data_IF_117613980831
#
_entry.id   IF_117613980831
#
_cell.length_a   1.000
_cell.length_b   1.000
_cell.length_c   1.000
_cell.angle_alpha   90.00
_cell.angle_beta   90.00
_cell.angle_gamma   90.00
#
_symmetry.space_group_name_H-M   'P 1'
#
loop_
_entity.id
_entity.type
_entity.pdbx_description
1 polymer ?
#
# COMPACT_ATOMS: atom_id res chain seq x y z
N UNK A 1 68.84 4.16 6.95
CA UNK A 1 68.57 2.50 6.12
C UNK A 1 67.89 1.81 6.87
N UNK A 2 66.56 1.64 6.87
CA UNK A 2 65.38 0.44 7.32
C UNK A 2 65.69 -0.87 6.87
N UNK A 3 66.16 -1.93 7.92
CA UNK A 3 66.12 -3.41 8.00
C UNK A 3 65.53 -3.66 6.66
N UNK A 4 65.82 -4.15 5.66
CA UNK A 4 64.73 -5.31 4.92
C UNK A 4 63.66 -6.15 5.42
N UNK A 5 64.13 -6.93 6.72
CA UNK A 5 63.10 -7.57 7.59
C UNK A 5 61.83 -6.55 7.86
N UNK A 6 61.81 -5.24 8.27
CA UNK A 6 60.91 -4.36 8.78
C UNK A 6 59.91 -3.91 7.16
N UNK A 7 60.21 -4.10 6.05
CA UNK A 7 59.43 -3.95 4.64
C UNK A 7 58.88 -5.17 4.42
N UNK A 8 59.57 -6.30 4.81
CA UNK A 8 58.44 -7.52 4.42
C UNK A 8 57.23 -7.42 5.13
N UNK A 9 57.73 -7.39 6.75
CA UNK A 9 56.68 -7.32 8.00
C UNK A 9 55.31 -6.78 7.53
N UNK A 10 56.03 -5.26 7.12
CA UNK A 10 54.98 -4.16 6.61
C UNK A 10 53.90 -4.57 5.34
N UNK A 11 54.71 -4.99 4.52
CA UNK A 11 54.00 -5.81 3.12
C UNK A 11 53.05 -6.90 3.74
N UNK A 12 53.51 -8.11 4.65
CA UNK A 12 52.20 -8.86 4.63
C UNK A 12 50.97 -8.43 5.79
N UNK A 13 51.17 -7.35 6.05
CA UNK A 13 49.95 -6.78 7.31
C UNK A 13 49.31 -6.51 6.19
N UNK A 14 49.90 -5.31 5.42
CA UNK A 14 48.92 -5.12 3.91
C UNK A 14 48.23 -5.87 3.45
N UNK A 15 49.14 -7.21 3.30
CA UNK A 15 48.21 -7.70 2.00
C UNK A 15 46.91 -8.47 3.17
N UNK A 16 47.57 -8.59 4.19
CA UNK A 16 46.52 -9.57 5.14
C UNK A 16 44.92 -8.47 5.04
N UNK A 17 45.50 -7.24 5.33
CA UNK A 17 44.40 -5.95 5.72
C UNK A 17 43.81 -5.90 4.71
N UNK A 18 44.14 -6.08 3.23
CA UNK A 18 43.30 -5.85 1.58
C UNK A 18 42.67 -7.26 1.64
N UNK A 19 42.96 -8.31 1.73
CA UNK A 19 42.21 -9.39 2.15
C UNK A 19 41.00 -9.79 3.08
N UNK A 20 41.38 -9.35 4.03
CA UNK A 20 40.25 -8.58 5.18
C UNK A 20 39.38 -7.64 4.40
N UNK A 21 39.68 -6.68 4.10
CA UNK A 21 38.76 -5.56 3.34
C UNK A 21 38.02 -6.22 2.22
N UNK A 22 38.43 -7.05 1.30
CA UNK A 22 38.16 -7.75 -0.16
C UNK A 22 36.86 -8.79 0.66
N UNK A 23 37.17 -9.20 1.51
CA UNK A 23 36.40 -10.54 1.95
C UNK A 23 35.00 -9.87 2.80
N UNK A 24 35.37 -8.49 3.71
CA UNK A 24 34.45 -7.93 3.95
C UNK A 24 33.61 -7.50 2.95
N UNK A 25 34.40 -6.98 1.66
CA UNK A 25 33.17 -6.34 0.45
C UNK A 25 32.04 -7.47 0.20
N UNK A 26 32.73 -8.39 -0.25
CA UNK A 26 31.87 -9.74 -0.40
C UNK A 26 30.85 -10.17 0.39
N UNK A 27 31.23 -10.17 1.89
CA UNK A 27 30.12 -10.46 2.68
C UNK A 27 28.65 -9.21 2.90
N UNK A 28 29.11 -7.95 2.28
CA UNK A 28 28.32 -6.97 2.51
C UNK A 28 27.74 -7.00 1.24
N UNK A 29 28.11 -7.44 0.11
CA UNK A 29 28.06 -7.88 -1.39
C UNK A 29 27.18 -8.61 -1.77
N UNK A 30 27.04 -9.97 -0.76
CA UNK A 30 26.01 -11.01 -0.80
C UNK A 30 24.88 -10.09 0.62
N UNK A 31 24.90 -9.46 1.40
CA UNK A 31 24.03 -8.74 2.21
C UNK A 31 23.31 -7.85 0.91
N UNK A 32 23.75 -7.26 0.19
CA UNK A 32 23.15 -6.53 -0.74
C UNK A 32 22.46 -6.96 -1.94
N UNK A 33 22.78 -8.05 -2.03
CA UNK A 33 21.92 -8.89 -3.07
C UNK A 33 20.57 -9.70 -2.21
N UNK A 34 19.50 -8.63 -2.48
CA UNK A 34 18.19 -8.80 -1.15
C UNK A 34 18.00 -10.20 -1.11
N UNK A 35 17.35 -10.43 -0.27
CA UNK A 35 16.91 -11.90 0.51
C UNK A 35 15.96 -12.34 -0.36
N UNK A 36 15.69 -13.49 -1.31
CA UNK A 36 14.26 -14.07 -1.55
C UNK A 36 13.44 -13.65 -0.29
N UNK A 37 12.44 -12.74 -0.57
CA UNK A 37 11.28 -12.16 0.57
C UNK A 37 11.04 -10.96 0.62
N UNK A 38 12.12 -9.66 0.49
CA UNK A 38 11.92 -8.48 0.66
C UNK A 38 11.20 -7.72 -0.39
N UNK A 39 9.63 -7.97 -0.53
CA UNK A 39 8.99 -7.16 -1.58
C UNK A 39 9.07 -5.75 -1.44
N UNK A 40 9.88 -4.84 -2.13
CA UNK A 40 10.33 -3.72 -2.16
C UNK A 40 8.54 -3.07 -1.77
N UNK A 41 9.21 -1.79 -0.60
CA UNK A 41 8.24 -0.78 -0.02
C UNK A 41 6.61 -0.35 -1.54
N UNK A 42 7.48 0.25 -2.18
CA UNK A 42 6.88 0.67 -3.72
C UNK A 42 6.18 -0.70 -4.35
N UNK A 43 6.77 -1.43 -4.27
CA UNK A 43 5.55 -2.60 -4.99
C UNK A 43 4.85 -3.21 -4.50
N UNK A 44 4.86 -3.41 -2.97
CA UNK A 44 3.54 -3.67 -2.28
C UNK A 44 2.65 -2.39 -2.38
N UNK A 45 2.92 -1.28 -2.27
CA UNK A 45 2.41 0.37 -2.27
C UNK A 45 1.23 -0.13 -3.74
N UNK A 46 2.19 -0.43 -4.77
CA UNK A 46 1.89 -0.29 -5.88
C UNK A 46 0.79 -1.79 -5.90
N UNK A 47 1.18 -2.53 -5.51
CA UNK A 47 0.02 -3.97 -5.97
C UNK A 47 -1.33 -3.72 -4.89
N UNK A 48 -1.00 -3.13 -3.50
CA UNK A 48 -2.11 -3.10 -2.96
C UNK A 48 -3.09 -1.94 -3.39
N UNK A 49 -2.66 -0.48 -3.91
CA UNK A 49 -2.98 0.78 -4.66
C UNK A 49 -4.12 0.00 -5.82
N UNK A 50 -3.48 -0.79 -6.89
CA UNK A 50 -4.08 -1.26 -7.90
C UNK A 50 -5.26 -2.59 -7.45
N UNK A 51 -4.91 -3.01 -6.68
CA UNK A 51 -6.14 -4.15 -6.24
C UNK A 51 -7.10 -3.33 -5.37
N UNK A 52 -6.87 -2.55 -5.06
CA UNK A 52 -7.69 -1.66 -3.97
C UNK A 52 -8.90 -0.56 -5.01
N UNK A 53 -7.85 -0.21 -5.99
CA UNK A 53 -8.49 0.98 -7.20
C UNK A 53 -9.48 0.03 -7.46
N UNK A 54 -8.94 -1.78 -8.08
CA UNK A 54 -10.06 -2.02 -8.72
C UNK A 54 -10.94 -2.84 -8.30
N UNK A 55 -10.82 -3.17 -6.93
CA UNK A 55 -12.55 -3.40 -6.19
C UNK A 55 -13.14 -1.81 -6.17
N UNK A 56 -12.60 -1.14 -6.32
CA UNK A 56 -13.62 0.42 -5.86
C UNK A 56 -14.35 0.53 -7.27
N UNK A 57 -13.89 0.47 -8.66
CA UNK A 57 -14.32 0.38 -9.86
C UNK A 57 -15.34 -0.62 -9.80
N UNK A 58 -14.67 -1.55 -9.35
CA UNK A 58 -16.55 -3.09 -9.45
C UNK A 58 -17.81 -2.55 -8.19
N UNK A 59 -17.07 -2.08 -7.19
CA UNK A 59 -18.25 -1.27 -6.06
C UNK A 59 -18.83 -0.51 -6.92
N UNK A 60 -18.06 0.67 -7.55
CA UNK A 60 -19.14 1.75 -8.10
C UNK A 60 -19.56 1.49 -9.28
N UNK A 61 -19.21 -0.13 -10.07
CA UNK A 61 -20.74 0.39 -10.92
C UNK A 61 -21.84 -0.57 -11.06
N UNK A 62 -21.39 -1.46 -9.33
CA UNK A 62 -22.80 -1.76 -8.88
C UNK A 62 -23.28 -0.54 -8.68
N UNK A 63 -23.09 0.36 -8.23
CA UNK A 63 -24.06 1.55 -7.45
C UNK A 63 -24.39 2.18 -8.68
N UNK A 64 -23.79 2.36 -9.83
CA UNK A 64 -23.92 3.34 -11.02
C UNK A 64 -25.30 2.42 -11.69
N UNK A 65 -25.44 1.12 -11.46
CA UNK A 65 -26.20 -0.01 -12.31
C UNK A 65 -28.01 0.39 -11.55
N UNK A 66 -28.01 0.81 -10.39
CA UNK A 66 -29.45 1.22 -10.07
C UNK A 66 -30.02 -0.38 -9.83
N UNK A 67 -29.32 -1.39 -9.99
CA UNK A 67 -30.22 -2.47 -9.82
C UNK A 67 -31.03 -2.85 -8.66
N UNK A 68 -32.42 -3.49 -8.44
CA UNK A 68 -32.74 -3.36 -7.42
C UNK A 68 -32.45 -3.72 -6.11
N UNK A 69 -32.10 -5.18 -6.32
CA UNK A 69 -31.25 -5.06 -4.83
C UNK A 69 -29.99 -4.79 -4.60
N UNK A 70 -28.84 -3.99 -5.61
CA UNK A 70 -28.26 -3.29 -5.01
C UNK A 70 -28.89 -1.67 -4.11
N UNK A 71 -30.36 -0.77 -4.88
CA UNK A 71 -30.50 -0.23 -3.79
C UNK A 71 -31.46 -0.69 -2.71
N UNK A 72 -32.36 -1.97 -2.84
CA UNK A 72 -32.98 -2.23 -1.30
C UNK A 72 -31.74 -2.35 -0.83
N UNK A 73 -30.42 -2.85 -0.67
CA UNK A 73 -29.31 -3.09 0.09
C UNK A 73 -28.91 -1.62 0.32
N UNK A 74 -28.82 -0.44 -0.10
CA UNK A 74 -28.38 1.20 0.52
C UNK A 74 -29.67 1.28 1.01
N UNK A 75 -30.72 1.29 0.54
CA UNK A 75 -31.71 1.53 1.47
C UNK A 75 -32.14 1.29 2.96
N UNK A 76 -31.64 0.06 3.25
CA UNK A 76 -31.31 -0.61 4.23
C UNK A 76 -30.32 0.05 5.39
N UNK A 77 -29.67 0.47 4.99
CA UNK A 77 -28.75 1.67 5.86
C UNK A 77 -29.08 3.01 5.33
N UNK A 78 -30.25 3.51 5.17
CA UNK A 78 -30.33 4.92 5.02
C UNK A 78 -29.94 5.29 4.11
N UNK A 79 -29.12 4.92 2.87
CA UNK A 79 -28.35 5.52 1.60
C UNK A 79 -29.87 5.55 0.59
N UNK A 80 -31.10 6.57 0.60
CA UNK A 80 -31.69 7.20 -0.65
C UNK A 80 -31.23 6.43 -2.36
N UNK A 81 -31.49 5.92 -3.50
CA UNK A 81 -31.10 5.73 -4.57
C UNK A 81 -30.38 6.94 -4.84
N UNK A 82 -30.87 8.27 -5.03
CA UNK A 82 -29.98 9.19 -5.77
C UNK A 82 -28.88 10.17 -4.95
N UNK A 83 -28.26 9.08 -3.91
CA UNK A 83 -26.84 9.08 -3.60
C UNK A 83 -26.07 8.27 -4.40
N UNK A 84 -26.85 7.05 -4.79
CA UNK A 84 -25.69 6.05 -5.53
C UNK A 84 -24.53 6.51 -6.42
N UNK A 85 -24.77 7.56 -7.22
CA UNK A 85 -24.12 7.62 -8.50
C UNK A 85 -23.08 8.94 -7.33
N UNK A 86 -23.14 9.67 -6.67
CA UNK A 86 -22.61 10.44 -5.56
C UNK A 86 -21.22 9.49 -5.26
N UNK A 87 -21.81 8.48 -4.50
CA UNK A 87 -20.80 7.36 -3.68
C UNK A 87 -20.09 6.76 -4.63
N UNK A 88 -20.84 6.38 -5.79
CA UNK A 88 -19.71 5.77 -7.06
C UNK A 88 -18.68 6.68 -7.59
N UNK A 89 -19.26 7.99 -7.88
CA UNK A 89 -18.17 9.08 -7.89
C UNK A 89 -17.32 9.16 -7.01
N UNK A 90 -17.31 9.11 -5.99
CA UNK A 90 -16.77 9.37 -5.01
C UNK A 90 -15.20 7.99 -4.88
N UNK A 91 -16.30 7.00 -5.04
CA UNK A 91 -14.98 5.56 -5.24
C UNK A 91 -14.00 5.78 -6.07
N UNK A 92 -14.62 5.81 -7.07
CA UNK A 92 -13.86 6.33 -8.91
C UNK A 92 -13.21 7.29 -8.41
N UNK A 93 -13.47 8.55 -7.58
CA UNK A 93 -12.06 9.22 -7.84
C UNK A 93 -10.86 8.94 -6.25
N UNK A 94 -11.62 8.19 -5.54
CA UNK A 94 -10.54 7.47 -5.11
C UNK A 94 -9.35 6.49 -5.27
N UNK A 95 -10.25 5.53 -6.67
CA UNK A 95 -9.50 5.17 -7.39
C UNK A 95 -8.56 5.55 -8.24
N UNK A 96 -8.77 6.60 -8.70
CA UNK A 96 -7.89 7.29 -9.55
C UNK A 96 -6.78 8.37 -9.01
N UNK A 97 -7.32 8.75 -7.56
CA UNK A 97 -6.48 9.45 -6.98
C UNK A 97 -5.23 8.10 -6.30
N UNK A 98 -5.80 7.16 -5.97
CA UNK A 98 -4.83 6.11 -5.57
C UNK A 98 -3.69 5.73 -6.65
N UNK A 99 -3.95 5.71 -8.12
CA UNK A 99 -3.30 5.33 -9.15
C UNK A 99 -2.40 6.46 -9.73
N UNK A 100 -2.65 7.70 -9.50
CA UNK A 100 -2.27 8.93 -10.31
C UNK A 100 -0.94 9.26 -8.60
N UNK A 101 -1.61 8.64 -7.57
CA UNK A 101 -0.69 8.94 -6.42
C UNK A 101 0.53 8.08 -6.35
N UNK A 102 0.26 7.35 -7.69
CA UNK A 102 1.63 6.32 -7.60
C UNK A 102 2.91 7.28 -8.40
N UNK A 103 2.56 8.03 -9.05
CA UNK A 103 3.20 9.02 -9.48
C UNK A 103 3.54 9.93 -9.13
N UNK A 104 2.91 10.63 -7.94
CA UNK A 104 2.31 11.39 -7.38
C UNK A 104 2.40 11.11 -5.58
N UNK A 105 3.43 10.99 -5.23
CA UNK A 105 2.96 10.12 -3.71
C UNK A 105 1.85 11.24 -3.04
N UNK A 106 2.08 12.57 -3.02
CA UNK A 106 0.82 13.42 -1.96
C UNK A 106 -0.59 13.26 -2.51
N UNK A 107 -1.10 12.85 -3.67
CA UNK A 107 -2.42 12.25 -4.07
C UNK A 107 -2.41 10.86 -3.43
N UNK A 108 -1.86 9.80 -3.32
CA UNK A 108 -1.57 8.63 -3.23
C UNK A 108 -2.22 8.82 -1.46
N UNK A 109 -1.18 9.62 -0.52
CA UNK A 109 -2.27 9.78 0.36
C UNK A 109 -2.91 10.17 1.15
N UNK A 110 -3.40 11.47 0.40
CA UNK A 110 -4.98 12.49 0.12
C UNK A 110 -5.61 11.09 -0.26
N UNK A 111 -6.00 10.28 -1.34
CA UNK A 111 -6.91 9.33 -1.73
C UNK A 111 -7.07 8.14 -0.29
N UNK A 112 -5.76 7.74 0.09
CA UNK A 112 -5.67 6.60 1.07
C UNK A 112 -6.58 7.05 2.17
N UNK A 113 -6.41 8.46 2.98
CA UNK A 113 -6.78 9.24 3.99
C UNK A 113 -8.46 8.91 3.76
N UNK A 114 -8.69 9.77 2.59
CA UNK A 114 -10.00 9.68 1.77
C UNK A 114 -11.02 8.64 1.82
N UNK A 115 -10.59 7.91 1.45
CA UNK A 115 -10.88 6.17 1.50
C UNK A 115 -11.30 5.88 3.13
N UNK A 116 -10.28 5.79 3.74
CA UNK A 116 -10.66 5.53 5.13
C UNK A 116 -11.92 6.13 5.86
N UNK A 117 -11.97 7.25 5.59
CA UNK A 117 -13.06 7.91 6.52
C UNK A 117 -14.24 7.37 5.46
N UNK A 118 -14.67 7.20 3.93
CA UNK A 118 -15.60 7.15 3.29
C UNK A 118 -16.22 5.11 3.58
N UNK A 119 -15.41 4.39 4.05
CA UNK A 119 -15.38 2.92 4.78
C UNK A 119 -15.57 3.57 6.07
N UNK A 120 -15.33 4.00 6.51
CA UNK A 120 -15.79 4.42 8.33
C UNK A 120 -16.92 4.65 8.30
N UNK A 121 -17.44 5.27 7.40
CA UNK A 121 -18.91 6.10 7.21
C UNK A 121 -19.65 4.77 6.96
N UNK A 122 -19.18 4.10 6.15
CA UNK A 122 -20.00 2.88 5.73
C UNK A 122 -19.78 2.17 6.35
N UNK A 123 -19.07 1.20 6.95
CA UNK A 123 -18.90 0.64 8.53
C UNK A 123 -20.13 0.99 9.36
N UNK A 124 -19.97 2.55 9.80
CA UNK A 124 -20.62 3.06 11.22
C UNK A 124 -22.26 3.08 10.10
N UNK A 125 -22.72 3.35 9.10
CA UNK A 125 -23.91 2.90 8.05
C UNK A 125 -24.72 1.83 8.98
N UNK A 126 -23.67 0.74 8.32
CA UNK A 126 -24.47 -0.58 8.47
C UNK A 126 -23.84 -0.95 9.91
N UNK A 127 -23.17 -0.85 11.23
CA UNK A 127 -23.43 -1.27 12.35
C UNK A 127 -24.81 -0.58 13.27
N UNK A 128 -25.19 0.66 12.36
CA UNK A 128 -26.38 1.50 12.67
C UNK A 128 -27.62 1.04 12.52
N UNK A 129 -27.19 0.64 11.64
CA UNK A 129 -28.78 -0.32 10.19
C UNK A 129 -29.18 -1.86 11.23
N UNK A 130 -27.72 -2.23 12.16
CA UNK A 130 -27.81 -3.61 12.28
C UNK A 130 -27.40 -4.73 11.17
N UNK A 131 -26.80 -4.43 9.95
CA UNK A 131 -26.81 -5.38 8.72
C UNK A 131 -25.44 -5.67 8.87
N UNK A 132 -25.12 -6.75 10.01
CA UNK A 132 -24.31 -7.50 10.08
C UNK A 132 -23.97 -8.62 8.85
N UNK A 133 -24.37 -9.10 8.43
CA UNK A 133 -24.25 -10.21 7.11
C UNK A 133 -23.67 -9.31 5.79
N UNK A 134 -23.81 -7.82 6.02
CA UNK A 134 -23.09 -7.10 4.62
C UNK A 134 -21.88 -5.92 5.32
N UNK A 135 -21.50 -6.00 6.76
CA UNK A 135 -20.57 -5.55 7.45
C UNK A 135 -19.41 -6.19 7.07
N UNK A 136 -19.31 -7.10 6.68
CA UNK A 136 -17.54 -7.62 5.77
C UNK A 136 -17.05 -7.26 5.20
N UNK A 137 -17.43 -6.70 3.89
CA UNK A 137 -17.31 -5.89 3.10
C UNK A 137 -16.30 -4.47 3.01
N UNK A 138 -17.48 -3.55 3.63
CA UNK A 138 -16.69 -2.60 4.04
C UNK A 138 -15.48 -2.54 4.83
N UNK A 139 -15.44 -3.38 5.86
CA UNK A 139 -14.52 -3.66 6.63
C UNK A 139 -13.21 -4.43 5.96
N UNK A 140 -13.43 -5.25 5.28
CA UNK A 140 -12.23 -5.46 4.34
C UNK A 140 -11.38 -4.32 3.41
N UNK A 141 -12.49 -3.59 3.44
CA UNK A 141 -11.87 -2.27 1.84
C UNK A 141 -11.79 -1.20 3.17
N UNK A 142 -12.06 -1.24 4.29
CA UNK A 142 -11.25 -0.08 5.15
C UNK A 142 -9.89 -1.00 5.76
N UNK A 143 -9.55 -2.02 5.66
CA UNK A 143 -8.50 -2.88 5.86
C UNK A 143 -7.25 -2.06 4.83
N UNK A 144 -7.88 -2.77 3.57
CA UNK A 144 -7.19 -2.50 2.78
C UNK A 144 -7.15 -0.82 2.17
N UNK A 145 -7.69 -0.01 2.53
CA UNK A 145 -7.65 1.85 2.51
C UNK A 145 -6.56 1.70 3.69
N UNK A 146 -6.50 1.33 4.81
CA UNK A 146 -5.83 1.82 5.84
C UNK A 146 -4.25 1.43 5.21
N UNK A 147 -3.94 0.08 5.03
CA UNK A 147 -2.76 -0.37 4.67
C UNK A 147 -2.04 0.34 3.38
N UNK A 148 -3.04 0.85 2.06
CA UNK A 148 -2.46 1.59 1.52
C UNK A 148 -1.88 2.64 2.43
N UNK A 149 -2.57 3.81 3.15
CA UNK A 149 -2.14 4.48 3.66
C UNK A 149 -0.81 4.05 4.03
N UNK A 150 -1.13 3.18 5.14
CA UNK A 150 0.41 3.10 5.72
C UNK A 150 1.76 2.65 5.08
N UNK A 151 1.04 2.13 3.77
CA UNK A 151 2.29 1.86 2.82
C UNK A 151 2.86 3.41 2.38
N UNK A 152 1.76 3.98 1.86
CA UNK A 152 1.97 5.43 0.90
C UNK A 152 2.63 6.33 2.22
N UNK A 153 2.55 6.47 3.81
CA UNK A 153 3.60 6.87 4.63
C UNK A 153 4.92 6.81 4.87
N UNK A 154 5.09 5.43 4.44
CA UNK A 154 6.58 4.20 4.30
C UNK A 154 7.05 4.99 2.87
N UNK A 155 6.53 5.43 2.17
CA UNK A 155 7.26 5.35 0.73
C UNK A 155 6.80 6.88 0.09
N UNK A 156 6.57 7.41 0.70
CA UNK A 156 6.51 8.89 0.51
C UNK A 156 7.49 9.55 0.52
#
# INVERSE_FOLDING_TARGET
>A
MISPTLSIARETIQMFRLELSQTARHAQRFQRSGVPGEVPVFTATAVVSVLLAAVLVFSATQKLSHKEAVVRSYAKVGVPEGRLNALALLLLAGAAGLLGGLVRPPLGVAASCALVGYFLLAVAAHVRAGDRARLATPLALLILAAAALALRLASA
#
